data_IF_325087868950
#
_entry.id   IF_325087868950
#
_cell.length_a   1.000
_cell.length_b   1.000
_cell.length_c   1.000
_cell.angle_alpha   90.00
_cell.angle_beta   90.00
_cell.angle_gamma   90.00
#
_symmetry.space_group_name_H-M   'P 1'
#
loop_
_entity.id
_entity.type
_entity.pdbx_description
1 polymer ?
#
# COMPACT_ATOMS: atom_id res chain seq x y z
N UNK A 1 -4.70 -27.41 33.86
CA UNK A 1 -3.79 -26.42 34.55
C UNK A 1 -3.32 -26.05 33.65
N UNK A 2 -1.54 -27.02 33.68
CA UNK A 2 -0.39 -26.95 32.58
C UNK A 2 -0.61 -27.14 31.31
N UNK A 3 -1.76 -27.86 30.83
CA UNK A 3 -2.19 -27.98 29.06
C UNK A 3 -2.88 -27.05 29.04
N UNK A 4 -3.87 -26.48 29.43
CA UNK A 4 -4.34 -25.14 29.09
C UNK A 4 -3.91 -23.83 29.12
N UNK A 5 -2.65 -23.82 29.83
CA UNK A 5 -1.77 -22.48 29.46
C UNK A 5 -1.13 -23.25 28.41
N UNK A 6 -0.32 -23.92 28.03
CA UNK A 6 0.64 -24.37 26.68
C UNK A 6 -0.56 -23.90 25.21
N UNK A 7 -1.99 -24.42 25.81
CA UNK A 7 -2.76 -24.18 24.42
C UNK A 7 -2.61 -22.52 24.44
N UNK A 8 -3.13 -22.20 25.85
CA UNK A 8 -3.77 -20.63 25.11
C UNK A 8 -2.26 -19.85 25.07
N UNK A 9 -1.19 -19.82 25.24
CA UNK A 9 0.20 -19.78 24.52
C UNK A 9 0.40 -20.10 23.38
N UNK A 10 -0.04 -20.90 22.72
CA UNK A 10 0.32 -21.52 20.92
C UNK A 10 -0.87 -20.28 20.35
N UNK A 11 -2.40 -20.91 20.87
CA UNK A 11 -2.98 -20.04 20.00
C UNK A 11 -2.63 -18.12 20.34
N UNK A 12 -2.13 -17.73 21.58
CA UNK A 12 -1.69 -16.34 21.22
C UNK A 12 -1.15 -16.20 20.49
N UNK A 13 0.34 -16.94 20.35
CA UNK A 13 0.91 -16.96 19.01
C UNK A 13 0.92 -17.02 17.76
N UNK A 14 -0.31 -18.00 17.30
CA UNK A 14 -1.10 -17.74 16.37
C UNK A 14 -1.72 -16.70 15.61
N UNK A 15 -2.46 -15.92 16.87
CA UNK A 15 -3.52 -14.55 16.60
C UNK A 15 -2.34 -13.57 16.12
N UNK A 16 -1.14 -13.53 16.97
CA UNK A 16 0.03 -12.71 16.64
C UNK A 16 -0.07 -12.99 15.52
N UNK A 17 0.92 -13.84 14.97
CA UNK A 17 0.97 -14.20 13.80
C UNK A 17 0.58 -13.85 12.75
N UNK A 18 -0.87 -14.37 12.67
CA UNK A 18 -2.19 -14.26 11.59
C UNK A 18 -1.97 -12.30 11.49
N UNK A 19 -2.04 -11.91 12.33
CA UNK A 19 -1.99 -10.72 12.43
C UNK A 19 -0.81 -9.82 11.70
N UNK A 20 0.37 -10.61 11.72
CA UNK A 20 1.65 -9.87 11.28
C UNK A 20 1.70 -10.33 10.10
N UNK A 21 1.48 -11.39 9.73
CA UNK A 21 1.45 -12.14 8.52
C UNK A 21 0.54 -10.89 7.43
N UNK A 22 -0.64 -10.75 8.08
CA UNK A 22 -1.36 -9.99 6.89
C UNK A 22 -1.34 -8.44 7.04
N UNK A 23 -0.25 -8.40 7.91
CA UNK A 23 0.36 -6.66 7.85
C UNK A 23 1.00 -7.16 6.50
N UNK A 24 2.43 -7.91 6.80
CA UNK A 24 3.42 -7.95 5.87
C UNK A 24 2.86 -8.97 4.29
N UNK A 25 2.09 -8.97 3.78
CA UNK A 25 1.30 -9.75 3.03
C UNK A 25 0.60 -8.29 2.02
N UNK A 26 0.45 -7.12 3.31
CA UNK A 26 -0.44 -6.16 2.24
C UNK A 26 -0.15 -4.99 2.23
N UNK A 27 1.38 -4.76 3.23
CA UNK A 27 2.22 -3.81 3.29
C UNK A 27 3.11 -3.50 1.65
N UNK A 28 2.98 -2.60 0.70
CA UNK A 28 3.42 -2.55 -0.71
C UNK A 28 4.99 -2.98 -0.96
N UNK A 29 5.96 -2.23 -0.13
CA UNK A 29 6.71 -2.74 -0.08
C UNK A 29 7.38 -4.42 0.11
N UNK A 30 6.74 -5.30 0.83
CA UNK A 30 7.16 -6.98 1.18
C UNK A 30 5.55 -7.54 0.44
N UNK A 31 4.42 -6.83 0.06
CA UNK A 31 3.55 -7.01 -0.41
C UNK A 31 3.85 -7.89 -2.05
N UNK A 32 4.31 -7.22 -2.56
CA UNK A 32 4.58 -7.42 -4.44
C UNK A 32 5.20 -8.70 -4.46
N UNK A 33 5.24 -9.25 -5.81
CA UNK A 33 5.81 -10.35 -6.42
C UNK A 33 7.56 -10.32 -6.06
N UNK A 34 8.45 -9.17 -6.34
CA UNK A 34 9.68 -8.92 -6.09
C UNK A 34 10.55 -9.63 -5.06
N UNK A 35 9.33 -10.40 -4.19
CA UNK A 35 10.30 -11.09 -2.93
C UNK A 35 9.43 -12.44 -2.98
N UNK A 36 10.79 -13.38 -2.47
CA UNK A 36 10.07 -14.97 -2.59
C UNK A 36 8.87 -15.00 -1.34
N UNK A 37 8.18 -15.60 -1.36
CA UNK A 37 7.16 -15.98 -0.46
C UNK A 37 7.94 -16.90 0.63
N UNK A 38 8.79 -17.66 0.61
CA UNK A 38 9.74 -17.93 1.61
C UNK A 38 10.40 -16.88 2.40
N UNK A 39 10.26 -15.93 1.78
CA UNK A 39 11.35 -14.93 2.81
C UNK A 39 10.26 -13.70 3.77
N UNK A 40 9.19 -14.11 3.09
CA UNK A 40 7.85 -13.15 3.69
C UNK A 40 7.50 -13.79 4.63
N UNK A 41 7.56 -15.41 4.76
CA UNK A 41 6.77 -16.01 5.62
C UNK A 41 8.41 -16.47 6.76
N UNK A 42 9.29 -16.50 6.26
CA UNK A 42 10.44 -15.82 7.47
C UNK A 42 10.39 -14.79 8.45
N UNK A 43 10.33 -13.64 8.00
CA UNK A 43 10.12 -12.59 8.05
C UNK A 43 9.13 -12.11 9.25
N UNK A 44 7.80 -12.80 8.44
CA UNK A 44 6.64 -13.00 9.71
C UNK A 44 6.85 -13.60 10.74
N UNK A 45 7.26 -14.62 10.64
CA UNK A 45 7.89 -15.46 11.69
C UNK A 45 8.29 -15.04 12.74
N UNK A 46 9.62 -14.18 12.29
CA UNK A 46 10.43 -13.05 13.02
C UNK A 46 9.90 -12.07 14.02
N UNK A 47 9.31 -11.53 12.99
CA UNK A 47 8.57 -10.36 13.80
C UNK A 47 7.41 -10.78 14.90
N UNK A 48 6.43 -11.96 14.34
CA UNK A 48 5.70 -12.45 14.83
C UNK A 48 6.74 -12.98 16.53
N UNK A 49 7.45 -13.28 16.51
CA UNK A 49 8.32 -13.86 17.72
C UNK A 49 8.57 -12.80 18.73
N UNK A 50 8.74 -11.91 17.96
CA UNK A 50 9.47 -10.50 18.61
C UNK A 50 8.38 -10.10 19.16
N UNK A 51 6.98 -9.96 19.09
CA UNK A 51 5.97 -9.26 19.73
C UNK A 51 5.16 -10.12 20.08
N UNK A 52 5.76 -11.34 20.05
CA UNK A 52 5.03 -12.55 21.39
C UNK A 52 5.92 -12.49 22.43
N UNK A 53 7.17 -11.99 22.28
CA UNK A 53 8.02 -11.86 23.50
C UNK A 53 7.29 -10.40 24.47
N UNK A 54 7.24 -9.69 23.61
CA UNK A 54 6.77 -8.37 24.03
C UNK A 54 5.18 -8.44 24.83
N UNK A 55 3.87 -9.05 24.01
CA UNK A 55 3.21 -9.22 24.14
C UNK A 55 2.21 -10.63 24.52
N UNK A 56 2.84 -11.21 24.17
CA UNK A 56 2.40 -12.91 24.58
C UNK A 56 2.65 -13.53 25.96
N UNK A 57 3.31 -13.13 27.01
CA UNK A 57 3.76 -13.40 28.32
C UNK A 57 2.18 -13.27 29.18
N UNK A 58 1.23 -12.86 29.24
CA UNK A 58 0.13 -12.78 30.15
C UNK A 58 -1.03 -13.07 28.69
N UNK A 59 -1.63 -14.56 28.91
CA UNK A 59 -2.79 -14.48 27.64
C UNK A 59 -3.66 -13.66 28.46
N UNK A 60 -4.38 -13.26 27.84
CA UNK A 60 -6.10 -12.22 27.72
C UNK A 60 -7.00 -13.42 28.12
N UNK A 61 -7.94 -12.51 29.43
CA UNK A 61 -8.85 -13.59 29.87
C UNK A 61 -9.70 -14.26 28.80
N UNK A 62 -10.12 -13.72 27.79
CA UNK A 62 -10.44 -14.35 26.53
C UNK A 62 -9.89 -14.98 25.60
N UNK A 63 -8.97 -14.99 25.66
CA UNK A 63 -7.52 -16.04 24.88
C UNK A 63 -7.99 -17.51 25.11
N UNK A 64 -7.98 -17.33 26.98
CA UNK A 64 -7.90 -18.49 28.08
C UNK A 64 -8.96 -18.61 27.94
N UNK A 65 -10.45 -18.71 28.00
CA UNK A 65 -11.72 -19.10 28.10
C UNK A 65 -11.68 -19.62 26.29
N UNK A 66 -11.30 -19.00 24.89
CA UNK A 66 -11.35 -19.56 24.21
C UNK A 66 -10.79 -20.59 24.20
N UNK A 67 -8.91 -20.81 24.54
CA UNK A 67 -8.28 -21.91 24.47
C UNK A 67 -9.29 -23.16 25.36
N UNK A 68 -9.76 -22.94 26.49
CA UNK A 68 -10.68 -24.17 27.09
C UNK A 68 -11.71 -24.40 26.48
N UNK A 69 -12.50 -23.74 26.16
CA UNK A 69 -13.54 -24.18 25.39
C UNK A 69 -13.41 -24.80 23.98
N UNK A 70 -12.73 -25.02 23.18
CA UNK A 70 -11.66 -25.54 22.33
C UNK A 70 -13.07 -25.22 21.30
N UNK A 71 -13.43 -24.35 21.18
CA UNK A 71 -14.45 -23.98 19.86
C UNK A 71 -14.11 -23.19 18.72
N UNK A 72 -13.93 -24.45 17.72
CA UNK A 72 -13.41 -24.37 16.48
C UNK A 72 -13.62 -22.83 15.68
N UNK A 73 -14.96 -22.61 15.47
CA UNK A 73 -15.92 -21.64 14.97
C UNK A 73 -15.56 -20.35 15.63
N UNK A 74 -14.83 -20.21 17.22
CA UNK A 74 -14.18 -18.96 18.03
C UNK A 74 -12.87 -18.31 17.50
N UNK A 75 -12.24 -19.86 17.30
CA UNK A 75 -10.73 -19.39 16.99
C UNK A 75 -10.58 -19.09 15.46
N UNK A 76 -11.44 -19.96 14.93
CA UNK A 76 -11.84 -19.45 13.44
C UNK A 76 -11.99 -17.46 12.90
N UNK A 77 -13.13 -17.16 13.87
CA UNK A 77 -13.53 -16.18 13.87
C UNK A 77 -12.10 -15.29 14.62
N UNK A 78 -11.67 -15.44 15.40
CA UNK A 78 -10.57 -14.94 16.61
C UNK A 78 -9.61 -14.54 15.50
N UNK A 79 -8.93 -15.80 14.59
CA UNK A 79 -7.56 -15.20 13.52
C UNK A 79 -8.05 -14.65 12.58
N UNK A 80 -9.34 -14.08 11.88
CA UNK A 80 -10.07 -13.67 10.94
C UNK A 80 -10.26 -12.52 11.31
N UNK A 81 -10.41 -11.95 12.87
CA UNK A 81 -9.98 -10.85 12.97
C UNK A 81 -8.95 -10.09 13.07
N UNK A 82 -7.96 -10.48 13.65
CA UNK A 82 -6.44 -10.50 13.21
C UNK A 82 -6.07 -10.71 12.25
N UNK A 83 -6.44 -11.14 10.82
CA UNK A 83 -5.97 -10.72 9.40
C UNK A 83 -6.44 -10.12 9.11
N UNK A 84 -7.67 -9.24 9.61
CA UNK A 84 -8.30 -8.28 8.87
C UNK A 84 -7.73 -6.68 9.48
N UNK A 85 -6.97 -7.05 10.76
CA UNK A 85 -6.82 -5.62 11.67
C UNK A 85 -4.93 -5.81 10.89
N UNK A 86 -4.25 -6.80 10.68
CA UNK A 86 -3.35 -6.53 10.01
C UNK A 86 -3.38 -6.34 8.49
N UNK A 87 -4.38 -6.71 7.72
CA UNK A 87 -4.53 -6.09 6.26
C UNK A 87 -5.01 -4.30 6.61
N UNK A 88 -5.64 -3.93 7.48
CA UNK A 88 -5.92 -2.72 7.44
C UNK A 88 -4.38 -1.76 8.09
N UNK A 89 -3.93 -2.63 9.07
CA UNK A 89 -2.73 -1.58 9.36
C UNK A 89 -1.87 -1.74 8.05
N UNK A 90 -1.56 -2.95 7.74
CA UNK A 90 -1.00 -2.88 5.91
C UNK A 90 -1.06 -1.93 4.96
N UNK A 91 -2.42 -1.63 4.93
CA UNK A 91 -3.67 -0.71 3.98
C UNK A 91 -2.89 0.61 4.32
N UNK A 92 -2.77 1.13 5.52
CA UNK A 92 -2.34 2.42 6.28
C UNK A 92 -1.38 2.84 5.97
N UNK A 93 -0.73 1.72 5.69
CA UNK A 93 0.81 2.18 4.77
C UNK A 93 1.19 2.46 3.75
N UNK A 94 -0.01 1.66 2.60
CA UNK A 94 -0.33 1.45 1.63
C UNK A 94 -0.53 2.92 1.06
N UNK A 95 -1.48 3.78 1.62
CA UNK A 95 -1.90 4.93 1.45
C UNK A 95 -0.88 5.92 1.72
N UNK A 96 -0.08 5.66 2.14
CA UNK A 96 1.51 6.78 2.05
C UNK A 96 2.13 6.01 0.91
N UNK A 97 2.11 5.56 -0.21
CA UNK A 97 3.16 5.38 -1.49
C UNK A 97 1.85 5.55 -2.65
N UNK A 98 0.67 5.23 -2.33
CA UNK A 98 -0.33 5.46 -2.95
C UNK A 98 -0.54 6.48 -3.75
N UNK A 99 0.29 7.84 -3.41
CA UNK A 99 0.10 9.12 -3.87
C UNK A 99 0.91 9.20 -4.89
N UNK A 100 2.30 8.29 -5.00
CA UNK A 100 2.80 8.38 -5.68
C UNK A 100 2.98 7.82 -7.19
N UNK A 101 2.58 6.95 -6.65
CA UNK A 101 2.20 5.77 -7.95
C UNK A 101 0.81 6.07 -8.53
N UNK A 102 -0.19 6.83 -8.01
CA UNK A 102 -1.29 7.90 -9.06
C UNK A 102 -1.00 9.11 -9.51
N UNK A 103 0.24 9.55 -9.08
CA UNK A 103 0.49 11.26 -9.38
C UNK A 103 1.77 10.29 -10.93
N UNK A 104 2.32 9.53 -11.00
CA UNK A 104 3.36 8.75 -11.99
C UNK A 104 2.48 8.30 -13.07
N UNK A 105 1.09 7.45 -12.61
CA UNK A 105 -0.04 6.81 -13.79
C UNK A 105 -0.55 8.06 -14.54
N UNK A 106 -0.91 9.22 -13.49
CA UNK A 106 -1.51 10.62 -14.29
C UNK A 106 -0.74 11.50 -15.11
N UNK A 107 0.49 11.42 -14.73
CA UNK A 107 1.33 12.20 -16.14
C UNK A 107 2.04 11.28 -16.81
N UNK A 108 1.93 9.82 -16.75
CA UNK A 108 1.97 8.84 -17.80
C UNK A 108 0.79 8.86 -18.97
N UNK A 109 -0.26 8.90 -18.22
CA UNK A 109 -1.07 9.30 -18.90
C UNK A 109 -1.57 10.45 -20.00
N UNK A 110 -1.10 11.28 -19.43
CA UNK A 110 -0.74 12.86 -19.88
C UNK A 110 0.24 12.76 -20.80
N UNK A 111 1.25 12.18 -20.56
CA UNK A 111 2.30 11.81 -22.10
C UNK A 111 1.56 11.13 -23.17
N UNK A 112 0.64 10.81 -23.14
CA UNK A 112 -0.04 9.33 -24.34
C UNK A 112 0.90 8.51 -24.08
N UNK A 113 1.38 7.64 -23.38
CA UNK A 113 2.11 6.51 -22.84
C UNK A 113 0.77 5.24 -22.96
N UNK A 114 -0.16 5.72 -22.73
CA UNK A 114 -1.73 5.08 -22.78
C UNK A 114 -2.01 4.23 -23.86
N UNK A 115 -1.10 5.25 -25.37
CA UNK A 115 -1.38 4.50 -26.47
C UNK A 115 -0.67 3.24 -26.57
N UNK A 116 0.56 3.23 -26.23
CA UNK A 116 1.66 2.54 -26.53
C UNK A 116 1.28 1.00 -25.75
N UNK A 117 0.14 1.40 -24.88
CA UNK A 117 -0.45 -0.30 -24.24
C UNK A 117 -1.28 -0.73 -25.22
N UNK A 118 -2.13 -0.04 -25.83
CA UNK A 118 -2.75 -0.66 -26.95
C UNK A 118 -2.30 -1.40 -27.92
N UNK A 119 -0.91 -1.61 -28.50
CA UNK A 119 0.02 -1.91 -29.51
C UNK A 119 0.53 -3.16 -29.02
N UNK A 120 0.58 -3.75 -27.91
CA UNK A 120 1.30 -4.89 -27.37
C UNK A 120 0.57 -5.14 -25.36
N UNK A 121 -0.81 -5.75 -25.58
CA UNK A 121 -1.50 -5.92 -24.46
C UNK A 121 -0.78 -7.32 -23.49
N UNK A 122 0.70 -7.41 -23.75
CA UNK A 122 1.23 -8.87 -23.29
C UNK A 122 2.00 -8.47 -22.32
N UNK A 123 2.51 -6.75 -22.86
CA UNK A 123 3.45 -6.24 -22.03
C UNK A 123 3.09 -5.83 -20.86
N UNK A 124 3.16 -5.14 -19.82
CA UNK A 124 3.19 -4.10 -18.79
C UNK A 124 3.17 -2.67 -19.98
N UNK A 125 2.01 -2.02 -19.78
CA UNK A 125 1.83 -0.83 -20.66
C UNK A 125 2.70 0.43 -20.16
N UNK A 126 3.16 0.88 -21.18
CA UNK A 126 4.50 1.95 -21.00
C UNK A 126 3.69 3.08 -20.39
N UNK A 127 2.61 3.68 -20.11
CA UNK A 127 1.66 4.39 -18.84
C UNK A 127 2.41 3.66 -17.33
N UNK A 128 2.68 2.28 -17.20
CA UNK A 128 3.01 1.80 -15.87
C UNK A 128 4.93 2.21 -15.60
N UNK A 129 5.27 2.69 -16.97
CA UNK A 129 6.92 2.78 -16.48
C UNK A 129 6.92 3.90 -15.69
N UNK A 130 6.43 5.07 -15.90
CA UNK A 130 5.90 6.22 -15.30
C UNK A 130 5.56 6.58 -13.48
N UNK A 131 4.94 5.66 -14.09
CA UNK A 131 4.62 4.75 -12.22
C UNK A 131 5.07 4.10 -11.38
N UNK A 132 5.78 3.50 -12.03
CA UNK A 132 6.53 2.45 -11.65
C UNK A 132 8.00 3.44 -11.21
N UNK A 133 8.39 4.30 -11.92
CA UNK A 133 9.32 5.55 -11.61
C UNK A 133 9.04 6.44 -10.13
N UNK A 134 7.80 6.62 -10.41
CA UNK A 134 7.74 7.46 -8.88
C UNK A 134 7.34 6.42 -7.41
N UNK A 135 7.31 5.00 -7.61
CA UNK A 135 6.70 4.19 -7.00
C UNK A 135 7.75 3.85 -6.68
N UNK A 136 9.27 3.85 -7.21
CA UNK A 136 10.56 3.63 -6.78
C UNK A 136 11.17 5.20 -6.18
N UNK A 137 10.66 6.10 -6.31
CA UNK A 137 10.99 7.67 -5.87
C UNK A 137 10.58 7.36 -4.59
N UNK A 138 9.26 7.38 -4.43
CA UNK A 138 8.47 6.92 -3.12
C UNK A 138 8.88 6.14 -2.20
N UNK A 139 9.92 4.77 -2.70
CA UNK A 139 10.00 3.92 -2.01
C UNK A 139 11.24 4.23 -1.01
N UNK A 140 12.34 4.85 -2.11
CA UNK A 140 13.58 5.51 -1.94
C UNK A 140 13.39 6.58 -0.89
N UNK A 141 12.37 7.71 -0.68
CA UNK A 141 11.64 8.70 0.07
C UNK A 141 11.84 8.04 1.88
N UNK A 142 10.73 6.76 1.45
CA UNK A 142 10.29 6.31 2.08
C UNK A 142 11.30 5.64 3.61
N UNK A 143 12.26 4.81 3.04
CA UNK A 143 13.70 5.14 3.88
C UNK A 143 14.86 5.94 4.17
N UNK A 144 14.70 6.98 3.07
CA UNK A 144 15.50 8.27 3.37
C UNK A 144 15.27 8.53 3.97
N UNK A 145 13.65 8.89 4.76
CA UNK A 145 13.51 9.61 6.04
C UNK A 145 12.76 8.65 7.15
N UNK A 146 13.04 7.45 7.15
CA UNK A 146 12.88 6.87 8.32
C UNK A 146 11.74 6.00 8.16
N UNK A 147 10.60 6.36 7.75
CA UNK A 147 9.33 6.14 7.94
C UNK A 147 9.29 4.77 8.16
N UNK A 148 9.82 3.71 7.74
CA UNK A 148 9.73 2.49 8.06
C UNK A 148 10.30 2.07 9.82
N UNK A 149 10.99 3.23 10.14
CA UNK A 149 10.73 2.83 11.82
C UNK A 149 9.61 3.74 12.48
N UNK A 150 8.96 4.67 11.81
CA UNK A 150 7.77 4.62 12.20
C UNK A 150 6.65 3.70 12.27
N UNK A 151 6.88 3.30 11.11
CA UNK A 151 5.74 1.58 10.62
C UNK A 151 6.08 0.89 11.88
N UNK A 152 7.20 0.35 12.00
CA UNK A 152 7.04 -0.69 13.35
C UNK A 152 6.96 -0.02 14.46
N UNK A 153 6.66 1.43 14.94
CA UNK A 153 6.51 1.90 16.46
C UNK A 153 4.85 2.11 16.46
N UNK A 154 4.38 2.41 15.24
CA UNK A 154 3.04 2.38 14.57
C UNK A 154 2.36 1.00 14.87
N UNK A 155 3.20 -0.50 14.62
CA UNK A 155 2.66 -1.69 14.76
C UNK A 155 2.54 -1.55 16.13
N UNK A 156 3.70 -2.00 16.84
CA UNK A 156 4.00 -1.59 18.21
C UNK A 156 2.92 -1.08 18.81
N UNK A 157 2.57 0.46 19.00
CA UNK A 157 1.32 0.69 19.77
C UNK A 157 -0.31 0.57 19.37
N UNK A 158 -0.05 -0.35 18.09
CA UNK A 158 -1.31 -0.89 17.91
C UNK A 158 -1.34 -2.04 18.60
N UNK A 159 -0.44 -2.75 18.86
CA UNK A 159 -0.56 -3.99 19.95
C UNK A 159 -0.51 -3.19 21.06
N UNK A 160 -0.54 -2.38 21.79
CA UNK A 160 -0.75 -1.85 23.01
C UNK A 160 -2.20 -1.27 23.19
N UNK A 161 -2.37 -1.29 22.08
CA UNK A 161 -4.03 -0.24 21.98
C UNK A 161 -5.05 -1.14 21.83
N UNK A 162 -4.56 -2.70 20.85
CA UNK A 162 -5.33 -3.59 20.70
C UNK A 162 -4.91 -4.88 21.14
N UNK A 163 -4.71 -5.47 22.34
CA UNK A 163 -4.41 -6.49 22.40
C UNK A 163 -4.43 -7.62 21.80
N UNK A 164 -4.21 -8.96 21.21
CA UNK A 164 -4.83 -10.00 20.58
C UNK A 164 -5.78 -10.49 21.34
N UNK A 165 -6.96 -11.25 20.59
CA UNK A 165 -8.00 -11.71 21.49
C UNK A 165 -9.13 -10.48 21.62
N UNK A 166 -8.65 -9.23 21.71
CA UNK A 166 -9.76 -8.69 22.41
C UNK A 166 -10.90 -8.51 21.37
N UNK A 167 -12.24 -8.17 21.78
CA UNK A 167 -12.86 -7.72 20.58
C UNK A 167 -12.59 -6.07 20.63
N UNK A 168 -13.01 -5.97 18.82
CA UNK A 168 -12.75 -4.72 18.65
C UNK A 168 -13.89 -4.33 17.62
N UNK A 169 -13.90 -2.70 17.91
CA UNK A 169 -15.03 -1.72 17.04
C UNK A 169 -14.19 -1.29 15.92
N UNK A 170 -14.69 -1.91 14.41
CA UNK A 170 -14.08 -1.26 13.11
C UNK A 170 -14.59 -0.41 12.84
N UNK A 171 -15.32 0.82 13.45
CA UNK A 171 -15.85 1.33 12.83
C UNK A 171 -15.34 2.95 13.02
N UNK A 172 -14.42 2.86 14.11
CA UNK A 172 -13.48 4.48 14.09
C UNK A 172 -12.38 4.20 13.20
N UNK A 173 -11.59 3.37 13.10
CA UNK A 173 -10.09 2.99 11.82
C UNK A 173 -11.33 2.55 10.70
N UNK A 174 -12.01 1.90 10.17
CA UNK A 174 -12.76 2.15 9.00
C UNK A 174 -12.88 3.79 8.31
N UNK A 175 -13.38 4.70 8.89
CA UNK A 175 -13.57 6.00 8.56
C UNK A 175 -12.49 6.45 8.51
N UNK A 176 -11.46 6.66 9.56
CA UNK A 176 -9.61 7.20 9.47
C UNK A 176 -9.37 6.46 8.02
N UNK A 177 -9.26 5.36 8.01
CA UNK A 177 -9.03 4.44 7.02
C UNK A 177 -9.37 5.38 4.95
N UNK A 178 -10.79 5.32 5.32
CA UNK A 178 -11.18 5.71 3.92
C UNK A 178 -11.24 8.14 3.69
N UNK A 179 -11.11 8.38 4.90
CA UNK A 179 -10.30 9.36 4.86
C UNK A 179 -8.84 9.39 4.16
N UNK A 180 -8.22 9.01 4.72
CA UNK A 180 -7.00 8.56 4.49
C UNK A 180 -6.63 8.23 3.06
N UNK A 181 -7.73 7.43 2.45
CA UNK A 181 -7.95 6.73 0.92
C UNK A 181 -7.89 8.97 0.29
N UNK A 182 -8.95 9.20 0.33
CA UNK A 182 -9.38 10.27 0.13
C UNK A 182 -8.08 11.26 -0.10
N UNK A 183 -7.46 11.35 1.52
CA UNK A 183 -6.04 12.19 1.70
C UNK A 183 -5.18 12.02 0.00
N UNK A 184 -5.11 10.73 -0.04
CA UNK A 184 -3.99 10.17 -0.49
C UNK A 184 -4.08 10.31 -2.09
N UNK A 185 -5.59 10.37 -2.81
CA UNK A 185 -6.04 11.03 -4.22
C UNK A 185 -5.22 12.67 -4.69
N UNK A 186 -5.53 13.37 -3.17
CA UNK A 186 -5.48 14.76 -3.07
C UNK A 186 -3.98 14.57 -3.39
N UNK A 187 -3.11 13.77 -2.50
CA UNK A 187 -1.52 14.35 -2.65
C UNK A 187 -1.55 14.17 -4.20
N UNK A 188 -1.87 12.81 -4.55
CA UNK A 188 -1.46 12.44 -5.92
C UNK A 188 -1.23 13.68 -7.00
N UNK A 189 -2.89 14.24 -6.77
CA UNK A 189 -3.30 15.40 -7.52
C UNK A 189 -2.30 16.63 -7.45
N UNK A 190 -1.69 16.89 -6.03
CA UNK A 190 -0.77 17.89 -6.22
C UNK A 190 0.14 17.77 -6.02
N UNK A 191 1.13 16.28 -6.31
CA UNK A 191 2.10 16.45 -6.99
C UNK A 191 1.95 16.10 -8.13
N UNK A 192 1.02 15.53 -9.31
CA UNK A 192 1.06 15.51 -10.44
C UNK A 192 0.41 16.83 -11.40
N UNK A 193 -0.15 17.97 -10.20
CA UNK A 193 -0.35 19.36 -10.83
C UNK A 193 0.55 20.00 -11.66
N UNK A 194 1.71 20.03 -11.34
CA UNK A 194 3.00 21.24 -11.91
C UNK A 194 2.94 20.61 -13.34
N UNK A 195 3.41 19.00 -13.60
CA UNK A 195 3.75 18.65 -14.79
C UNK A 195 2.24 18.58 -15.70
N UNK A 196 1.19 18.01 -14.57
CA UNK A 196 -0.01 17.83 -15.56
C UNK A 196 -0.50 19.37 -15.76
N UNK A 197 -0.06 20.30 -15.48
CA UNK A 197 -0.51 21.60 -15.97
C UNK A 197 0.07 21.82 -17.20
N UNK A 198 1.43 21.76 -17.05
CA UNK A 198 1.89 22.08 -18.25
C UNK A 198 1.70 20.79 -19.64
N UNK A 199 1.37 19.95 -19.01
CA UNK A 199 0.90 18.93 -20.08
C UNK A 199 -0.65 19.24 -21.24
N UNK A 200 -1.71 19.57 -20.04
CA UNK A 200 -3.05 20.42 -20.20
C UNK A 200 -2.54 21.62 -20.92
N UNK A 201 -1.46 22.92 -21.01
CA UNK A 201 -1.54 23.69 -22.07
C UNK A 201 -0.58 23.81 -23.06
N UNK A 202 -0.35 22.12 -23.01
CA UNK A 202 0.50 22.13 -24.73
C UNK A 202 -0.67 21.30 -25.57
N UNK A 203 -1.58 20.21 -24.72
CA UNK A 203 -2.59 20.28 -25.41
C UNK A 203 -3.79 21.11 -25.95
N UNK A 204 -4.08 22.27 -25.25
CA UNK A 204 -4.61 23.65 -25.68
C UNK A 204 -4.07 23.93 -26.85
N UNK A 205 -2.78 24.13 -26.73
CA UNK A 205 -1.81 24.69 -28.13
C UNK A 205 -1.81 23.89 -29.03
N UNK A 206 -1.62 22.44 -29.21
CA UNK A 206 -1.57 21.55 -30.04
C UNK A 206 -3.47 22.24 -31.00
N UNK A 207 -4.54 21.92 -29.85
CA UNK A 207 -5.88 22.00 -30.45
C UNK A 207 -5.55 22.72 -31.24
N UNK A 208 -5.63 24.31 -30.87
CA UNK A 208 -5.59 25.34 -31.60
C UNK A 208 -4.47 25.36 -32.85
N UNK A 209 -3.45 24.63 -32.77
CA UNK A 209 -2.85 24.43 -33.88
C UNK A 209 -3.07 23.32 -34.89
N UNK A 210 -3.74 22.46 -34.61
CA UNK A 210 -4.71 21.52 -35.61
C UNK A 210 -5.91 22.55 -36.31
N UNK A 211 -6.31 23.19 -35.21
CA UNK A 211 -7.46 24.26 -35.81
C UNK A 211 -6.83 25.09 -37.10
N UNK A 212 -5.59 25.57 -37.21
CA UNK A 212 -4.80 26.66 -37.66
C UNK A 212 -4.74 25.95 -39.14
N UNK A 213 -3.82 24.83 -38.82
CA UNK A 213 -3.56 23.68 -39.74
C UNK A 213 -3.95 22.48 -40.04
N UNK A 214 -5.29 22.35 -40.81
CA UNK A 214 -5.77 20.99 -40.36
C UNK A 214 -5.22 19.53 -41.04
N UNK A 215 -4.21 19.93 -41.88
CA UNK A 215 -3.04 18.90 -42.29
C UNK A 215 -2.13 18.33 -41.40
N UNK A 216 -2.45 19.25 -40.24
CA UNK A 216 -1.38 18.13 -39.04
C UNK A 216 -2.05 17.20 -38.45
N UNK A 217 -1.44 16.15 -38.30
CA UNK A 217 -1.49 14.76 -37.85
C UNK A 217 -1.12 15.18 -36.41
N UNK A 218 -2.05 15.35 -35.15
CA UNK A 218 -1.57 15.34 -34.16
C UNK A 218 -1.02 14.06 -33.42
N UNK A 219 -1.47 13.51 -34.05
CA UNK A 219 -0.73 12.13 -33.45
C UNK A 219 0.51 11.87 -33.27
N UNK A 220 0.92 12.00 -34.81
CA UNK A 220 1.86 12.08 -35.45
C UNK A 220 3.19 13.35 -34.52
N UNK A 221 2.71 14.78 -34.43
CA UNK A 221 2.94 15.67 -33.97
C UNK A 221 3.08 16.23 -32.01
N UNK A 222 2.09 15.96 -31.89
CA UNK A 222 1.70 16.03 -30.47
C UNK A 222 2.44 15.25 -29.70
N UNK A 223 1.92 13.68 -30.02
CA UNK A 223 2.39 12.86 -28.66
C UNK A 223 4.24 13.02 -28.31
N UNK A 224 4.78 12.95 -29.25
CA UNK A 224 6.65 13.50 -29.18
C UNK A 224 6.64 14.67 -28.42
N UNK A 225 6.08 16.00 -28.47
CA UNK A 225 6.02 16.93 -27.90
C UNK A 225 5.30 17.02 -26.45
N UNK A 226 4.20 16.19 -26.20
CA UNK A 226 3.51 15.30 -25.07
C UNK A 226 4.66 14.99 -23.97
N UNK A 227 5.49 13.99 -25.02
CA UNK A 227 6.13 13.49 -24.19
C UNK A 227 7.78 13.88 -23.95
N UNK A 228 8.19 15.24 -24.23
CA UNK A 228 9.18 16.00 -24.23
C UNK A 228 9.12 16.97 -23.05
N UNK A 229 7.89 17.07 -22.91
CA UNK A 229 7.17 18.54 -22.35
C UNK A 229 7.19 18.18 -20.45
N UNK A 230 6.30 16.40 -20.59
CA UNK A 230 6.45 15.88 -19.15
C UNK A 230 7.61 15.55 -18.73
N UNK A 231 8.80 14.68 -19.36
CA UNK A 231 10.02 14.56 -19.45
C UNK A 231 10.49 15.83 -18.51
N UNK A 232 10.64 16.66 -19.22
CA UNK A 232 11.15 18.37 -18.64
C UNK A 232 9.93 18.41 -17.63
N UNK A 233 8.94 18.69 -17.47
CA UNK A 233 8.38 18.65 -16.58
C UNK A 233 8.89 17.64 -15.42
N UNK A 234 8.81 16.45 -15.20
CA UNK A 234 9.38 15.90 -14.25
C UNK A 234 10.03 16.09 -13.79
N UNK A 235 11.51 16.38 -14.84
CA UNK A 235 12.98 17.20 -14.38
C UNK A 235 13.09 17.99 -13.29
N UNK A 236 12.23 19.20 -14.00
CA UNK A 236 11.99 20.60 -13.23
C UNK A 236 11.31 20.55 -11.51
N UNK A 237 10.30 19.50 -11.75
CA UNK A 237 9.64 19.54 -10.59
C UNK A 237 9.91 18.32 -9.46
#
# INVERSE_FOLDING_TARGET
MQHELTQAWILTFTLILARVAALIATVPLFGGNNLPNLVKVGFSLSLAAMWFGAFGAEPTEDIRMLASQAHWLGIGLATLREVIFGAVLGFTFNLLLMPMRIAGAYIGQEMGLSMASLTDPTQPGASSVVAQLFDAFGILLFFGLDIHHAMLTSVHSAFERWPCGSPMSLTAPAYRVAVGFADSQEWALQIAAPVGVCLFLTLVVLFLMAKASPQLNLFTFGMPVRLAIGLVGMLLF
#
